data_IF_015296348900
#
_entry.id   IF_015296348900
#
_cell.length_a   1.000
_cell.length_b   1.000
_cell.length_c   1.000
_cell.angle_alpha   90.00
_cell.angle_beta   90.00
_cell.angle_gamma   90.00
#
_symmetry.space_group_name_H-M   'P 1'
#
loop_
_entity.id
_entity.type
_entity.pdbx_description
1 polymer ?
#
# COMPACT_ATOMS: atom_id res chain seq x y z
N UNK A 1 -4.38 -18.36 5.89
CA UNK A 1 -3.68 -16.58 6.65
C UNK A 1 -2.35 -16.66 6.69
N UNK A 2 -1.48 -16.30 5.99
CA UNK A 2 0.10 -16.08 5.41
C UNK A 2 0.42 -15.30 6.62
N UNK A 3 1.61 -16.05 6.81
CA UNK A 3 2.59 -15.30 7.93
C UNK A 3 3.80 -14.49 7.05
N UNK A 4 3.51 -13.16 7.33
CA UNK A 4 4.88 -12.01 6.75
C UNK A 4 6.00 -11.80 8.14
N UNK A 5 7.21 -12.28 7.47
CA UNK A 5 8.15 -12.36 8.25
C UNK A 5 8.37 -10.37 8.76
N UNK A 6 9.06 -10.26 9.66
CA UNK A 6 9.27 -8.68 9.77
C UNK A 6 10.53 -8.29 8.82
N UNK A 7 10.96 -7.22 8.49
CA UNK A 7 11.72 -7.31 7.85
C UNK A 7 13.27 -7.67 8.72
N UNK A 8 14.59 -7.90 7.95
CA UNK A 8 15.84 -8.52 8.24
C UNK A 8 16.93 -6.88 8.00
N UNK A 9 16.62 -6.43 6.91
CA UNK A 9 17.55 -5.47 6.32
C UNK A 9 17.04 -4.04 6.57
N UNK A 10 18.17 -3.16 7.13
CA UNK A 10 17.81 -1.80 7.26
C UNK A 10 16.70 -1.33 6.03
N UNK A 11 16.62 0.12 6.66
CA UNK A 11 15.68 1.09 6.12
C UNK A 11 15.91 1.47 4.94
N UNK A 12 17.51 1.47 4.61
CA UNK A 12 18.51 2.29 3.42
C UNK A 12 19.13 1.34 2.41
N UNK A 13 18.94 0.19 2.60
CA UNK A 13 19.19 -0.78 2.04
C UNK A 13 18.54 -1.50 1.05
N UNK A 14 19.43 -0.77 -0.32
CA UNK A 14 18.72 -1.75 -1.34
C UNK A 14 18.42 -2.99 -1.67
N UNK A 15 18.61 -3.85 -0.85
CA UNK A 15 17.30 -5.23 -1.08
C UNK A 15 16.50 -5.56 0.07
N UNK A 16 16.01 -4.61 0.46
CA UNK A 16 14.73 -4.53 1.25
C UNK A 16 13.33 -4.23 0.86
N UNK A 17 13.52 -3.88 -0.36
CA UNK A 17 12.68 -3.74 -0.94
C UNK A 17 12.36 -5.29 -1.98
N UNK A 18 12.70 -6.15 -2.31
CA UNK A 18 13.19 -7.25 -2.88
C UNK A 18 12.75 -8.51 -1.88
N UNK A 19 13.49 -8.18 0.08
CA UNK A 19 12.69 -8.72 0.62
C UNK A 19 11.34 -8.91 0.98
N UNK A 20 11.26 -7.75 1.03
CA UNK A 20 9.33 -7.27 0.84
C UNK A 20 8.35 -8.14 0.51
N UNK A 21 8.84 -8.09 -1.26
CA UNK A 21 8.02 -8.89 -2.14
C UNK A 21 8.10 -10.11 -1.89
N UNK A 22 9.18 -10.51 -1.79
CA UNK A 22 9.43 -11.91 -1.08
C UNK A 22 8.67 -12.57 -0.06
N UNK A 23 8.55 -11.58 1.02
CA UNK A 23 8.29 -11.25 2.11
C UNK A 23 6.12 -12.02 2.18
N UNK A 24 5.97 -11.52 1.22
CA UNK A 24 4.38 -11.13 1.01
C UNK A 24 3.89 -11.77 -0.46
N UNK A 25 4.93 -12.42 -1.16
CA UNK A 25 4.62 -13.45 -2.38
C UNK A 25 3.69 -14.39 -2.12
N UNK A 26 3.72 -15.16 -1.05
CA UNK A 26 3.26 -16.79 -1.08
C UNK A 26 1.50 -16.03 -0.42
N UNK A 27 1.47 -15.11 -0.08
CA UNK A 27 -0.03 -14.67 0.56
C UNK A 27 -0.59 -13.92 -0.22
N UNK A 28 -0.39 -13.48 -1.45
CA UNK A 28 -0.37 -13.14 -2.49
C UNK A 28 -1.38 -14.01 -3.61
N UNK A 29 -0.45 -15.23 -3.42
CA UNK A 29 -0.42 -16.40 -4.48
C UNK A 29 -1.88 -17.04 -3.51
N UNK A 30 -2.00 -17.24 -2.25
CA UNK A 30 -3.25 -17.94 -1.56
C UNK A 30 -3.99 -17.15 -2.11
N UNK A 31 -3.98 -15.45 -2.08
CA UNK A 31 -5.57 -15.04 -2.29
C UNK A 31 -6.07 -14.88 -3.99
N UNK A 32 -4.64 -14.95 -4.92
CA UNK A 32 -5.11 -15.36 -6.27
C UNK A 32 -5.88 -16.55 -6.42
N UNK A 33 -5.25 -17.88 -5.45
CA UNK A 33 -5.98 -19.66 -6.05
C UNK A 33 -7.30 -18.75 -5.18
N UNK A 34 -7.69 -18.25 -3.62
CA UNK A 34 -9.13 -18.28 -2.92
C UNK A 34 -10.00 -17.66 -4.64
N UNK A 35 -9.65 -16.55 -4.95
CA UNK A 35 -9.99 -16.04 -5.82
C UNK A 35 -10.65 -17.14 -7.27
N UNK A 36 -9.73 -17.66 -7.51
CA UNK A 36 -9.06 -18.56 -8.84
C UNK A 36 -10.85 -19.67 -8.47
N UNK A 37 -10.53 -19.95 -7.58
CA UNK A 37 -11.52 -21.25 -6.55
C UNK A 37 -12.92 -20.44 -6.37
N UNK A 38 -13.25 -19.37 -6.31
CA UNK A 38 -14.85 -18.89 -5.93
C UNK A 38 -15.01 -18.51 -7.49
N UNK A 39 -14.33 -18.48 -9.03
CA UNK A 39 -14.80 -18.37 -10.19
C UNK A 39 -14.39 -17.11 -10.99
N UNK A 40 -13.28 -16.08 -10.21
CA UNK A 40 -12.72 -15.16 -10.89
C UNK A 40 -11.21 -15.68 -11.87
N UNK A 41 -11.48 -15.10 -13.13
CA UNK A 41 -10.37 -15.03 -14.07
C UNK A 41 -9.00 -15.09 -13.42
N UNK A 42 -7.84 -15.31 -13.67
CA UNK A 42 -6.53 -14.34 -13.36
C UNK A 42 -6.38 -13.07 -13.06
N UNK A 43 -6.73 -12.70 -14.57
CA UNK A 43 -6.51 -11.55 -15.01
C UNK A 43 -7.27 -10.46 -14.40
N UNK A 44 -8.86 -11.06 -14.35
CA UNK A 44 -9.89 -9.95 -13.78
C UNK A 44 -8.94 -10.28 -12.09
N UNK A 45 -8.62 -10.91 -11.29
CA UNK A 45 -7.98 -11.13 -9.80
C UNK A 45 -6.84 -10.07 -10.00
N UNK A 46 -5.99 -10.04 -10.51
CA UNK A 46 -4.50 -9.74 -11.08
C UNK A 46 -4.68 -8.02 -10.95
N UNK A 47 -5.72 -7.67 -11.98
CA UNK A 47 -6.14 -5.99 -12.00
C UNK A 47 -6.74 -5.61 -11.03
N UNK A 48 -7.81 -6.56 -10.24
CA UNK A 48 -8.61 -5.84 -9.10
C UNK A 48 -7.45 -5.73 -7.69
N UNK A 49 -6.24 -6.35 -7.72
CA UNK A 49 -5.20 -6.62 -6.40
C UNK A 49 -4.60 -5.24 -6.76
N UNK A 50 -4.08 -5.18 -8.55
CA UNK A 50 -3.33 -3.63 -8.75
C UNK A 50 -4.06 -2.44 -7.89
N UNK A 51 -5.26 -2.56 -8.74
CA UNK A 51 -6.44 -1.24 -8.35
C UNK A 51 -6.60 -1.18 -6.82
N UNK A 52 -6.45 -2.37 -6.21
CA UNK A 52 -6.51 -1.83 -4.59
C UNK A 52 -5.06 -1.39 -3.78
N UNK A 53 -4.29 -2.48 -4.25
CA UNK A 53 -2.65 -1.58 -4.24
C UNK A 53 -2.97 0.00 -4.69
N UNK A 54 -3.19 0.17 -5.34
CA UNK A 54 -2.57 1.64 -5.99
C UNK A 54 -3.55 2.62 -5.35
N UNK A 55 -4.86 2.60 -5.09
CA UNK A 55 -6.27 2.67 -4.14
C UNK A 55 -5.52 2.74 -2.76
N UNK A 56 -5.12 2.33 -2.01
CA UNK A 56 -4.52 1.95 -0.85
C UNK A 56 -3.34 3.29 -0.72
N UNK A 57 -2.23 3.25 -1.50
CA UNK A 57 -1.43 4.31 -1.45
C UNK A 57 -1.86 5.36 -1.65
N UNK A 58 -2.52 5.76 -2.25
CA UNK A 58 -3.14 6.85 -2.64
C UNK A 58 -3.88 7.38 -1.37
N UNK A 59 -4.98 6.56 -0.45
CA UNK A 59 -5.60 6.98 0.56
C UNK A 59 -4.73 7.23 1.59
N UNK A 60 -3.26 6.49 1.76
CA UNK A 60 -2.17 6.68 2.90
C UNK A 60 -1.56 8.34 2.38
N UNK A 61 -1.24 8.60 1.16
CA UNK A 61 -0.47 9.48 1.04
C UNK A 61 -1.98 10.45 1.13
N UNK A 62 -2.84 10.96 0.99
CA UNK A 62 -3.95 11.54 1.42
C UNK A 62 -3.93 11.83 2.87
N UNK A 63 -3.62 11.09 3.27
CA UNK A 63 -3.89 11.09 5.06
C UNK A 63 -2.67 11.74 5.78
N UNK A 64 -1.42 11.50 4.61
CA UNK A 64 -0.17 12.23 4.78
C UNK A 64 0.27 13.79 4.13
N UNK A 65 -0.60 13.85 3.77
CA UNK A 65 -1.34 15.26 2.85
C UNK A 65 -1.29 16.56 3.76
N UNK A 66 0.19 17.56 3.89
CA UNK A 66 -0.02 18.62 5.06
C UNK A 66 -0.86 19.48 4.90
N UNK A 67 -1.35 19.36 6.20
CA UNK A 67 -2.71 20.14 6.62
C UNK A 67 -2.28 21.43 6.31
N UNK A 68 -3.15 22.06 5.23
CA UNK A 68 -2.16 23.42 5.24
C UNK A 68 -3.45 24.48 5.68
N UNK A 69 -4.25 24.08 6.59
CA UNK A 69 -5.55 24.17 7.62
C UNK A 69 -4.76 25.62 8.92
N UNK A 70 -3.78 25.15 9.24
CA UNK A 70 -2.49 26.29 10.63
C UNK A 70 -2.24 27.44 9.08
N UNK A 71 -1.70 26.80 7.89
CA UNK A 71 -0.89 27.86 7.53
C UNK A 71 -2.13 29.10 6.99
N UNK A 72 -2.78 28.73 6.45
CA UNK A 72 -4.55 29.37 6.14
C UNK A 72 -4.63 30.20 7.40
N UNK A 73 -4.77 29.77 8.61
CA UNK A 73 -4.80 30.52 10.02
C UNK A 73 -3.72 31.38 10.24
N UNK A 74 -2.74 31.33 9.93
CA UNK A 74 -1.89 32.18 10.04
C UNK A 74 -1.66 33.68 9.40
N UNK A 75 -2.16 33.29 7.94
CA UNK A 75 -2.36 34.00 6.70
C UNK A 75 -3.28 35.08 7.43
N UNK A 76 -4.65 34.87 7.61
CA UNK A 76 -5.61 35.29 8.20
C UNK A 76 -5.77 36.32 9.14
N UNK A 77 -5.16 35.58 10.08
CA UNK A 77 -4.84 36.60 11.31
C UNK A 77 -3.44 37.92 10.94
N UNK A 78 -2.87 37.84 9.99
CA UNK A 78 -2.05 38.63 9.69
C UNK A 78 -2.44 39.87 8.82
N UNK A 79 -4.18 39.42 8.71
CA UNK A 79 -4.81 40.59 7.56
C UNK A 79 -5.68 41.58 8.31
N UNK A 80 -5.75 41.35 9.80
CA UNK A 80 -6.18 42.20 11.05
C UNK A 80 -5.22 43.09 11.74
#
# INVERSE_FOLDING_TARGET
MTFIPAPTLSEDDQGRFEECQKAIEDGLLELLGTASDAGWRNSEIIAAMIAVAENTQLAHDHVVGPSIAPYLKKLMKRRD
#
